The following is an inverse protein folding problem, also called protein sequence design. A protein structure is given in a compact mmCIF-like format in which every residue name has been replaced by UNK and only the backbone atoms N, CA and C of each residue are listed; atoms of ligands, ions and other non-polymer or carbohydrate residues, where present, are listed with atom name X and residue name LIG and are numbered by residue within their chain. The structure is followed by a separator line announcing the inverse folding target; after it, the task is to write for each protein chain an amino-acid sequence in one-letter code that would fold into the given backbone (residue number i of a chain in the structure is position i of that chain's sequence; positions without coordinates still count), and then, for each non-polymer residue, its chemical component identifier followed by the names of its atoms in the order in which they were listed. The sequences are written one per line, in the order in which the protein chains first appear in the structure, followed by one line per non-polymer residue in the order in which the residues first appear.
data_IF_844916471677
#
_entry.id   IF_844916471677
#
_cell.length_a   1.000
_cell.length_b   1.000
_cell.length_c   1.000
_cell.angle_alpha   90.00
_cell.angle_beta   90.00
_cell.angle_gamma   90.00
#
_symmetry.space_group_name_H-M   'P 1'
#
loop_
_entity.id
_entity.type
_entity.pdbx_description
1 polymer ?
#
# COMPACT_ATOMS: atom_id res chain seq x y z
N UNK A 1 -19.39 -11.81 -12.61
CA UNK A 1 -18.93 -10.55 -12.06
C UNK A 1 -19.41 -9.21 -13.72
N UNK A 2 -20.02 -8.37 -13.26
CA UNK A 2 -20.87 -7.36 -14.01
C UNK A 2 -19.73 -6.76 -14.74
N UNK A 3 -19.43 -6.14 -15.70
CA UNK A 3 -18.45 -5.51 -16.53
C UNK A 3 -18.08 -4.37 -15.96
N UNK A 4 -19.34 -3.49 -15.31
CA UNK A 4 -18.73 -2.80 -14.43
C UNK A 4 -18.15 -2.92 -12.92
N UNK A 5 -18.64 -3.92 -12.50
CA UNK A 5 -18.07 -4.38 -11.36
C UNK A 5 -16.45 -4.95 -11.12
N UNK A 6 -15.87 -5.51 -12.48
CA UNK A 6 -14.83 -5.74 -13.20
C UNK A 6 -13.88 -4.29 -13.46
N UNK A 7 -14.34 -3.61 -13.79
CA UNK A 7 -13.42 -2.37 -13.71
C UNK A 7 -13.20 -1.25 -12.38
N UNK A 8 -14.23 -1.74 -11.55
CA UNK A 8 -13.91 -1.25 -10.33
C UNK A 8 -12.76 -1.92 -9.33
N UNK A 9 -13.33 -3.13 -9.60
CA UNK A 9 -12.13 -4.07 -8.77
C UNK A 9 -10.38 -4.17 -9.25
N UNK A 10 -10.35 -3.89 -10.89
CA UNK A 10 -9.21 -3.45 -11.13
C UNK A 10 -8.81 -2.25 -11.19
N UNK A 11 -9.58 -0.60 -10.72
CA UNK A 11 -9.12 0.20 -10.25
C UNK A 11 -8.42 0.06 -8.73
N UNK A 12 -9.44 -0.76 -7.80
CA UNK A 12 -9.13 -0.79 -6.63
C UNK A 12 -7.60 -1.53 -6.36
N UNK A 13 -7.63 -2.62 -7.31
CA UNK A 13 -6.05 -3.31 -7.16
C UNK A 13 -5.02 -2.56 -8.07
N UNK A 14 -5.25 -1.66 -8.92
CA UNK A 14 -3.91 -0.88 -9.21
C UNK A 14 -3.61 0.15 -8.39
N UNK A 15 -4.76 0.91 -7.90
CA UNK A 15 -4.19 1.56 -6.71
C UNK A 15 -3.31 0.89 -5.18
N UNK A 16 -3.78 -0.14 -4.88
CA UNK A 16 -3.17 -1.32 -4.14
C UNK A 16 -1.79 -1.55 -4.99
N UNK A 17 -1.80 -1.64 -5.76
CA UNK A 17 -0.52 -2.17 -6.32
C UNK A 17 0.54 -0.67 -6.37
N UNK A 18 -0.22 0.66 -6.58
CA UNK A 18 0.99 1.56 -6.74
C UNK A 18 0.94 1.90 -5.56
N UNK A 19 0.08 1.45 -4.20
CA UNK A 19 0.40 2.05 -2.84
C UNK A 19 1.74 1.36 -2.28
N UNK A 20 1.81 0.30 -2.76
CA UNK A 20 2.76 -1.07 -2.43
C UNK A 20 4.35 -1.12 -3.11
N UNK A 21 4.03 0.05 -4.48
CA UNK A 21 5.68 0.21 -5.12
C UNK A 21 5.70 1.47 -4.24
N UNK A 22 5.19 2.45 -4.01
CA UNK A 22 5.44 3.81 -2.98
C UNK A 22 6.38 3.08 -2.14
N UNK A 23 5.67 2.05 -1.29
CA UNK A 23 6.44 1.77 -0.08
C UNK A 23 7.38 1.09 -0.30
N UNK A 24 7.82 0.66 -1.44
CA UNK A 24 9.13 -0.78 -1.84
C UNK A 24 10.40 0.86 -2.06
N UNK A 25 9.70 1.99 -2.68
CA UNK A 25 10.43 3.01 -2.88
C UNK A 25 11.00 3.57 -1.72
N UNK A 26 10.54 3.77 -0.90
CA UNK A 26 10.54 4.33 0.60
C UNK A 26 11.27 3.47 1.03
N UNK A 27 11.18 2.35 1.54
CA UNK A 27 12.59 1.28 2.07
C UNK A 27 13.35 1.57 1.32
N UNK A 28 13.76 1.26 0.53
CA UNK A 28 14.55 1.41 -0.57
C UNK A 28 15.53 2.61 -0.48
N UNK A 29 14.48 3.81 -0.65
CA UNK A 29 15.16 5.18 -0.36
C UNK A 29 15.73 5.20 1.48
N UNK A 30 15.03 5.07 2.20
CA UNK A 30 15.84 4.51 3.76
C UNK A 30 16.68 4.30 3.85
N UNK A 31 17.30 3.26 3.17
CA UNK A 31 18.73 1.75 2.72
C UNK A 31 19.45 3.18 2.16
N UNK A 32 19.33 3.91 0.71
CA UNK A 32 19.94 4.36 0.57
C UNK A 32 20.64 5.48 1.39
N UNK A 33 19.22 6.20 1.80
CA UNK A 33 20.40 7.46 3.04
C UNK A 33 20.60 7.22 4.42
N UNK A 34 20.70 5.98 4.53
CA UNK A 34 21.17 5.44 5.63
C UNK A 34 22.73 5.04 5.18
N UNK A 35 23.12 4.78 4.10
CA UNK A 35 24.24 4.66 4.07
C UNK A 35 25.17 5.77 2.82
N UNK A 36 24.25 6.75 2.78
CA UNK A 36 24.74 8.08 1.50
C UNK A 36 24.82 9.31 2.41
N UNK A 37 24.06 9.32 3.50
CA UNK A 37 24.33 10.04 4.42
C UNK A 37 25.26 10.32 5.57
N UNK A 38 25.89 11.79 5.92
CA UNK A 38 27.08 11.45 6.68
C UNK A 38 26.81 12.00 7.71
N UNK A 39 26.32 12.10 8.97
CA UNK A 39 26.27 12.82 10.22
C UNK A 39 24.57 12.82 10.41
N UNK A 40 23.28 12.63 9.26
CA UNK A 40 22.30 13.10 9.10
C UNK A 40 21.33 11.42 9.19
N UNK A 41 22.10 10.09 8.78
CA UNK A 41 21.93 8.98 8.71
C UNK A 41 20.73 8.46 9.48
N UNK A 42 21.05 8.39 10.60
CA UNK A 42 20.22 7.82 11.16
C UNK A 42 18.37 8.19 11.59
N UNK A 43 19.24 9.80 11.84
CA UNK A 43 17.11 10.25 11.96
C UNK A 43 16.83 10.56 10.69
N UNK A 44 17.29 10.51 9.51
CA UNK A 44 16.70 10.53 8.26
C UNK A 44 16.09 9.09 7.60
N UNK A 45 16.80 7.99 7.98
CA UNK A 45 16.67 6.76 7.64
C UNK A 45 14.97 6.22 9.29
N UNK A 46 15.35 6.71 10.55
CA UNK A 46 14.38 6.90 11.19
C UNK A 46 12.90 7.60 10.61
N UNK A 47 13.31 8.46 10.57
CA UNK A 47 12.24 9.41 9.96
C UNK A 47 11.49 8.70 8.46
N UNK A 48 11.82 8.15 7.77
CA UNK A 48 11.66 7.24 6.40
C UNK A 48 11.00 6.09 6.77
N UNK A 49 11.20 4.90 7.84
CA UNK A 49 10.92 4.34 8.39
C UNK A 49 9.98 4.28 9.45
N UNK A 50 9.43 5.35 10.04
CA UNK A 50 8.24 5.53 10.16
C UNK A 50 7.04 6.14 9.46
N UNK A 51 7.16 7.02 8.53
CA UNK A 51 6.62 7.31 7.52
C UNK A 51 6.23 5.95 7.09
N UNK A 52 7.16 4.92 6.45
CA UNK A 52 6.87 3.76 5.42
C UNK A 52 5.77 3.30 6.38
N UNK A 53 6.13 2.90 7.88
CA UNK A 53 4.91 1.69 8.71
C UNK A 53 3.87 2.69 8.59
N UNK A 54 3.89 4.13 9.21
CA UNK A 54 2.44 4.58 8.97
C UNK A 54 1.70 4.16 7.82
N UNK A 55 2.25 4.45 6.80
CA UNK A 55 1.91 3.87 5.25
C UNK A 55 1.18 2.95 5.10
N UNK A 56 2.43 1.56 5.48
CA UNK A 56 2.01 0.18 5.49
C UNK A 56 0.92 0.31 6.45
N UNK A 57 0.46 0.78 7.45
CA UNK A 57 -0.59 0.53 8.38
C UNK A 57 -1.79 1.13 7.60
N UNK A 58 -1.66 2.27 6.91
CA UNK A 58 -2.87 2.82 5.96
C UNK A 58 -3.38 1.93 5.18
N UNK A 59 -2.12 1.41 4.17
CA UNK A 59 -2.28 0.14 3.37
C UNK A 59 -3.29 -0.90 4.17
N UNK A 60 -2.69 -1.82 4.57
CA UNK A 60 -3.35 -2.89 5.08
C UNK A 60 -4.56 -2.62 5.33
N UNK A 61 -5.15 -1.56 6.43
CA UNK A 61 -6.73 -0.91 6.20
C UNK A 61 -7.31 -0.46 5.02
N UNK A 62 -6.60 -0.21 4.06
CA UNK A 62 -7.47 -0.24 2.87
C UNK A 62 -7.44 -1.35 2.21
N UNK A 63 -6.72 -2.34 2.10
CA UNK A 63 -6.47 -3.74 1.77
C UNK A 63 -7.83 -4.68 2.04
N UNK A 64 -7.81 -4.46 3.61
CA UNK A 64 -9.07 -5.08 4.62
C UNK A 64 -9.98 -4.32 4.12
N UNK A 65 -10.32 -3.39 3.97
CA UNK A 65 -11.33 -2.32 2.99
C UNK A 65 -12.12 -3.21 1.51
N UNK A 66 -11.08 -3.37 0.88
CA UNK A 66 -11.37 -3.57 -0.66
C UNK A 66 -11.81 -5.06 -0.63
N UNK A 67 -11.03 -5.97 0.43
CA UNK A 67 -10.95 -7.38 0.29
C UNK A 67 -12.63 -7.88 0.84
N UNK A 68 -12.90 -6.97 1.61
CA UNK A 68 -14.13 -7.05 2.56
C UNK A 68 -15.34 -6.57 1.73
N UNK A 69 -15.32 -5.18 0.67
CA UNK A 69 -16.40 -5.24 -0.20
C UNK A 69 -16.51 -6.41 -0.90
N UNK A 70 -15.08 -6.82 -1.51
CA UNK A 70 -14.78 -8.16 -2.29
C UNK A 70 -16.13 -9.11 -2.13
N UNK A 71 -15.79 -9.40 -0.89
CA UNK A 71 -16.58 -10.84 -0.49
C UNK A 71 -17.74 -10.20 -0.18
N UNK A 72 -18.50 -9.68 0.22
CA UNK A 72 -19.65 -8.83 -0.01
C UNK A 72 -20.70 -9.24 -1.42
N UNK A 73 -19.46 -8.53 -2.26
CA UNK A 73 -19.77 -8.58 -3.98
C UNK A 73 -20.02 -10.57 -4.43
N UNK A 74 -18.85 -11.36 -3.44
CA UNK A 74 -19.31 -12.29 -4.15
C UNK A 74 -20.53 -13.60 -3.45
N UNK A 75 -20.84 -12.76 -2.18
CA UNK A 75 -22.24 -13.10 -1.14
C UNK A 75 -23.25 -13.17 -2.17
N UNK A 76 -23.70 -12.05 -2.43
CA UNK A 76 -24.58 -11.13 -3.45
C UNK A 76 -25.18 -11.88 -4.69
N UNK A 77 -23.91 -11.58 -5.54
CA UNK A 77 -23.95 -13.16 -6.63
C UNK A 77 -23.79 -14.59 -6.30
N UNK A 78 -24.66 -14.99 -5.64
CA UNK A 78 -24.18 -16.75 -5.33
C UNK A 78 -25.44 -16.71 -4.60
N UNK A 79 -26.22 -16.23 -4.24
CA UNK A 79 -27.88 -16.30 -3.37
C UNK A 79 -28.34 -16.17 -4.38
#
# INVERSE_FOLDING_TARGET
MDAATYQEFKLKFVKLTLVLNVLVLMYAGAIVAYFLLKGYNIPVAAALLIAAVLLTVYFKKAYERDKAWLSAQQVEQGG
#
